data_IF_671859548659
#
_entry.id   IF_671859548659
#
_cell.length_a   1.000
_cell.length_b   1.000
_cell.length_c   1.000
_cell.angle_alpha   90.00
_cell.angle_beta   90.00
_cell.angle_gamma   90.00
#
_symmetry.space_group_name_H-M   'P 1'
#
loop_
_entity.id
_entity.type
_entity.pdbx_description
1 polymer ?
#
# COMPACT_ATOMS: atom_id res chain seq x y z
N UNK A 1 -4.31 -3.32 36.08
CA UNK A 1 -5.28 -4.56 34.71
C UNK A 1 -6.34 -3.15 35.16
N UNK A 2 -6.60 -1.84 34.70
CA UNK A 2 -7.40 -1.26 33.58
C UNK A 2 -7.08 -0.33 32.85
N UNK A 3 -6.31 -0.42 31.70
CA UNK A 3 -6.10 0.57 30.96
C UNK A 3 -6.39 0.84 29.35
N UNK A 4 -7.81 -0.33 29.36
CA UNK A 4 -8.70 -0.92 28.30
C UNK A 4 -9.75 0.42 28.33
N UNK A 5 -10.23 0.49 29.45
CA UNK A 5 -11.50 0.66 29.79
C UNK A 5 -11.28 2.69 29.12
N UNK A 6 -10.84 3.15 29.05
CA UNK A 6 -10.72 4.77 29.06
C UNK A 6 -10.56 5.13 27.53
N UNK A 7 -9.84 4.58 26.69
CA UNK A 7 -9.77 4.89 25.19
C UNK A 7 -11.07 3.97 24.32
N UNK A 8 -12.30 2.90 24.82
CA UNK A 8 -13.11 2.62 24.30
C UNK A 8 -13.98 3.74 24.62
N UNK A 9 -14.16 4.54 25.69
CA UNK A 9 -15.56 5.98 26.17
C UNK A 9 -15.14 6.62 25.10
N UNK A 10 -14.03 7.17 24.72
CA UNK A 10 -13.78 8.69 23.56
C UNK A 10 -14.55 7.65 22.27
N UNK A 11 -13.84 6.78 21.41
CA UNK A 11 -13.99 6.18 20.30
C UNK A 11 -15.38 5.86 20.38
N UNK A 12 -16.07 5.72 21.40
CA UNK A 12 -17.87 5.55 21.48
C UNK A 12 -18.66 7.02 21.01
N UNK A 13 -17.86 8.09 21.97
CA UNK A 13 -18.57 9.15 21.80
C UNK A 13 -18.59 10.14 20.32
N UNK A 14 -18.15 10.00 19.57
CA UNK A 14 -17.56 10.62 18.25
C UNK A 14 -18.97 9.56 17.26
N UNK A 15 -19.65 10.69 16.17
CA UNK A 15 -20.38 10.10 15.27
C UNK A 15 -19.42 9.23 14.19
N UNK A 16 -19.52 7.88 14.14
CA UNK A 16 -19.08 7.13 12.50
C UNK A 16 -18.74 7.62 11.12
N UNK A 17 -17.60 7.61 10.40
CA UNK A 17 -17.27 8.28 9.54
C UNK A 17 -18.16 6.86 8.52
N UNK A 18 -18.51 6.78 7.38
CA UNK A 18 -18.57 6.13 6.11
C UNK A 18 -17.40 4.77 6.21
N UNK A 19 -16.18 5.61 6.61
CA UNK A 19 -14.92 4.78 6.45
C UNK A 19 -14.16 4.49 7.47
N UNK A 20 -14.77 4.19 8.60
CA UNK A 20 -14.65 3.49 9.94
C UNK A 20 -14.59 1.91 9.68
N UNK A 21 -14.06 1.55 10.23
CA UNK A 21 -13.46 0.29 10.55
C UNK A 21 -14.83 -0.69 11.34
N UNK A 22 -15.37 -1.29 10.54
CA UNK A 22 -16.51 -2.31 11.35
C UNK A 22 -15.78 -2.51 12.37
N UNK A 23 -16.63 -3.77 13.56
CA UNK A 23 -15.72 -4.54 14.21
C UNK A 23 -15.21 -5.68 13.98
N UNK A 24 -15.85 -6.52 12.78
CA UNK A 24 -15.86 -7.27 12.43
C UNK A 24 -14.42 -6.90 11.35
N UNK A 25 -13.84 -5.84 11.07
CA UNK A 25 -13.14 -5.50 10.09
C UNK A 25 -11.76 -5.17 11.13
N UNK A 26 -12.28 -4.59 12.24
CA UNK A 26 -11.23 -4.08 12.85
C UNK A 26 -10.46 -5.29 13.53
N UNK A 27 -11.38 -6.59 14.53
CA UNK A 27 -11.07 -7.82 14.67
C UNK A 27 -10.19 -8.18 13.89
N UNK A 28 -10.36 -8.29 12.64
CA UNK A 28 -9.11 -9.14 11.73
C UNK A 28 -8.06 -8.69 11.18
N UNK A 29 -8.11 -6.99 11.82
CA UNK A 29 -6.76 -6.16 11.47
C UNK A 29 -5.66 -6.48 12.74
N UNK A 30 -6.91 -5.85 13.83
CA UNK A 30 -6.13 -5.69 15.20
C UNK A 30 -4.73 -6.77 15.30
N UNK A 31 -4.86 -8.07 15.20
CA UNK A 31 -3.92 -9.31 15.52
C UNK A 31 -2.66 -9.22 14.34
N UNK A 32 -2.56 -8.05 13.71
CA UNK A 32 -1.87 -7.28 12.65
C UNK A 32 -1.30 -6.31 13.02
N UNK A 33 -1.76 -6.05 14.02
CA UNK A 33 -0.89 -4.38 14.89
C UNK A 33 -0.06 -4.71 15.45
N UNK A 34 1.15 -3.79 15.74
CA UNK A 34 2.51 -3.74 16.22
C UNK A 34 2.32 -3.83 17.84
N UNK A 35 2.68 -4.72 18.41
CA UNK A 35 2.02 -4.75 19.81
C UNK A 35 2.60 -3.78 20.93
N UNK A 36 2.24 -3.26 22.24
CA UNK A 36 2.68 -2.26 22.70
C UNK A 36 4.28 -2.76 23.23
N UNK A 37 4.87 -1.85 23.03
CA UNK A 37 6.06 -1.78 23.63
C UNK A 37 6.56 -2.21 25.20
N UNK A 38 7.14 -2.91 25.71
CA UNK A 38 7.29 -2.81 27.05
C UNK A 38 7.96 -1.69 27.76
N UNK A 39 8.51 -0.88 26.91
CA UNK A 39 9.52 -0.14 27.03
C UNK A 39 8.36 1.37 26.92
N UNK A 40 9.05 2.29 27.77
CA UNK A 40 8.55 4.03 27.36
C UNK A 40 7.28 4.35 28.02
N UNK A 41 7.01 5.44 27.29
CA UNK A 41 5.30 6.10 27.47
C UNK A 41 4.55 5.49 26.63
N UNK A 42 3.86 4.79 28.04
CA UNK A 42 2.32 3.92 27.16
C UNK A 42 1.67 4.75 25.60
N UNK A 43 1.05 4.05 24.78
CA UNK A 43 -0.04 4.33 24.22
C UNK A 43 -1.23 5.12 24.69
N UNK A 44 -1.61 6.79 24.18
CA UNK A 44 -2.22 7.46 24.67
C UNK A 44 -3.60 7.86 23.60
N UNK A 45 -3.38 6.93 22.08
CA UNK A 45 -4.23 6.91 21.45
C UNK A 45 -5.02 5.51 20.81
N UNK A 46 -5.82 4.97 20.71
CA UNK A 46 -6.86 3.43 20.05
C UNK A 46 -5.85 3.74 18.57
N UNK A 47 -5.43 2.33 18.17
CA UNK A 47 -4.98 2.13 17.20
C UNK A 47 -5.81 2.13 16.20
N UNK A 48 -7.23 1.63 16.70
CA UNK A 48 -8.46 1.72 15.43
C UNK A 48 -9.06 3.23 15.12
N UNK A 49 -8.48 4.30 15.85
CA UNK A 49 -8.96 5.54 15.58
C UNK A 49 -7.92 6.31 14.74
N UNK A 50 -6.62 5.62 14.99
CA UNK A 50 -5.64 6.01 14.20
C UNK A 50 -5.82 5.96 12.81
N UNK A 51 -6.09 4.28 12.52
CA UNK A 51 -6.62 3.17 11.58
C UNK A 51 -7.75 4.24 10.79
N UNK A 52 -8.97 4.73 11.48
CA UNK A 52 -10.21 5.42 10.88
C UNK A 52 -9.23 6.48 10.53
N UNK A 53 -8.85 7.79 11.16
CA UNK A 53 -8.48 8.77 10.67
C UNK A 53 -7.70 8.70 9.30
N UNK A 54 -6.62 7.63 9.14
CA UNK A 54 -5.88 7.31 8.00
C UNK A 54 -6.62 7.00 6.78
N UNK A 55 -7.78 6.15 7.16
CA UNK A 55 -8.93 5.48 5.78
C UNK A 55 -9.89 6.59 5.19
N UNK A 56 -10.22 7.63 6.34
CA UNK A 56 -11.01 8.91 5.93
C UNK A 56 -10.05 9.90 4.90
N UNK A 57 -8.70 9.92 5.36
CA UNK A 57 -7.68 11.19 4.55
C UNK A 57 -7.73 10.74 3.38
N UNK A 58 -7.76 8.99 3.25
CA UNK A 58 -7.19 8.30 2.02
C UNK A 58 -8.35 8.18 0.96
N UNK A 59 -9.60 8.48 1.42
CA UNK A 59 -10.95 8.32 0.70
C UNK A 59 -11.54 9.69 0.14
N UNK A 60 -11.11 10.79 1.22
CA UNK A 60 -11.61 12.06 1.32
C UNK A 60 -10.55 12.82 0.19
N UNK A 61 -8.85 12.16 0.45
CA UNK A 61 -8.24 13.05 -0.18
C UNK A 61 -7.75 14.61 0.47
N UNK A 62 -8.52 14.99 1.74
CA UNK A 62 -8.17 15.67 2.27
C UNK A 62 -6.18 16.38 2.67
N UNK A 63 -6.17 17.25 3.02
CA UNK A 63 -4.76 17.16 3.82
C UNK A 63 -4.78 17.31 5.17
N UNK A 64 -3.62 16.65 5.44
CA UNK A 64 -3.49 16.20 7.06
C UNK A 64 -3.59 17.28 8.09
N UNK A 65 -3.71 18.55 7.49
CA UNK A 65 -3.88 19.42 8.23
C UNK A 65 -5.62 19.58 8.60
N UNK A 66 -6.45 19.46 7.25
CA UNK A 66 -8.21 19.72 7.43
C UNK A 66 -8.40 17.82 7.90
N UNK A 67 -7.31 17.18 8.39
CA UNK A 67 -7.97 16.15 9.45
C UNK A 67 -9.48 16.44 10.04
N UNK A 68 -10.47 15.85 10.38
CA UNK A 68 -11.57 16.43 11.16
C UNK A 68 -11.26 16.38 12.89
N UNK A 69 -11.58 17.43 13.79
CA UNK A 69 -10.92 17.58 14.91
C UNK A 69 -11.95 16.46 15.80
N UNK A 70 -12.79 15.25 15.29
CA UNK A 70 -13.34 14.27 16.21
C UNK A 70 -12.09 13.14 16.46
N UNK A 71 -11.57 13.21 15.66
CA UNK A 71 -10.02 12.34 14.95
C UNK A 71 -9.22 12.64 15.77
N UNK A 72 -8.01 12.31 16.43
CA UNK A 72 -6.80 12.40 17.05
C UNK A 72 -6.00 13.40 16.09
N UNK A 73 -5.03 13.86 16.94
CA UNK A 73 -4.65 15.25 15.73
C UNK A 73 -3.56 15.06 15.11
N UNK A 74 -4.11 15.57 13.73
CA UNK A 74 -3.33 15.14 12.39
C UNK A 74 -1.42 14.48 12.78
N UNK A 75 -0.54 15.47 13.53
CA UNK A 75 0.60 15.18 13.70
C UNK A 75 0.54 13.60 14.24
N UNK A 76 -0.35 13.34 15.02
CA UNK A 76 -0.36 11.96 15.47
C UNK A 76 -0.57 10.91 15.17
N UNK A 77 -1.68 11.31 13.88
CA UNK A 77 -1.98 10.36 13.17
C UNK A 77 -0.96 10.53 11.85
N UNK A 78 -0.20 11.21 11.37
CA UNK A 78 0.49 11.27 10.51
C UNK A 78 1.94 10.77 10.73
N UNK A 79 2.48 10.73 12.33
CA UNK A 79 3.23 10.03 12.59
C UNK A 79 3.39 8.41 12.79
N UNK A 80 2.17 8.04 13.19
CA UNK A 80 1.68 6.54 12.97
C UNK A 80 1.62 6.27 11.26
N UNK A 81 1.17 6.77 10.82
CA UNK A 81 1.17 6.49 9.38
C UNK A 81 2.58 6.57 8.45
N UNK A 82 3.76 7.41 8.57
CA UNK A 82 5.02 7.44 8.54
C UNK A 82 5.26 6.18 9.32
N UNK A 83 5.85 5.69 10.58
CA UNK A 83 5.73 5.11 11.30
C UNK A 83 5.50 3.50 10.40
N UNK A 84 4.43 3.40 10.27
CA UNK A 84 3.97 1.75 10.00
C UNK A 84 4.27 2.06 8.46
N UNK A 85 4.65 2.83 8.05
CA UNK A 85 5.16 2.97 6.54
C UNK A 85 7.00 2.63 6.33
N UNK A 86 8.09 2.95 7.48
CA UNK A 86 8.73 2.30 7.55
C UNK A 86 9.23 1.53 8.16
N UNK A 87 8.26 0.55 9.60
CA UNK A 87 8.34 -0.50 9.73
C UNK A 87 7.71 -1.57 9.52
N UNK A 88 7.36 -0.98 7.86
CA UNK A 88 6.53 -2.31 7.31
C UNK A 88 5.24 -2.81 7.37
N UNK A 89 4.44 -2.20 8.49
CA UNK A 89 3.38 -2.86 9.18
C UNK A 89 1.96 -2.55 8.04
N UNK A 90 2.63 -1.65 7.14
CA UNK A 90 1.63 -1.23 5.65
C UNK A 90 1.29 -2.76 5.10
N UNK A 91 2.58 -2.98 4.59
CA UNK A 91 3.00 -4.47 4.34
C UNK A 91 2.73 -5.95 4.57
N UNK A 92 2.95 -6.24 5.80
CA UNK A 92 2.11 -7.01 6.88
C UNK A 92 0.35 -6.98 6.55
N UNK A 93 0.37 -5.92 7.03
CA UNK A 93 -1.64 -5.76 7.15
C UNK A 93 -2.17 -6.02 5.08
N UNK A 94 -1.31 -5.46 4.53
CA UNK A 94 -1.67 -5.98 3.22
C UNK A 94 -1.88 -7.31 2.99
N UNK A 95 -0.47 -8.01 3.00
CA UNK A 95 -0.08 -9.52 2.98
C UNK A 95 -1.33 -10.12 3.93
N UNK A 96 -1.62 -9.98 4.63
CA UNK A 96 -2.54 -10.96 6.03
C UNK A 96 -4.32 -10.46 5.25
N UNK A 97 -4.72 -9.27 4.84
CA UNK A 97 -5.69 -9.38 4.45
C UNK A 97 -6.07 -9.93 3.05
N UNK A 98 -4.84 -9.68 2.30
CA UNK A 98 -4.83 -9.91 0.62
C UNK A 98 -4.58 -12.00 0.74
N UNK A 99 -4.20 -12.70 1.52
CA UNK A 99 -3.49 -13.92 1.84
C UNK A 99 -5.70 -14.53 2.35
N UNK A 100 -5.65 -13.23 3.14
CA UNK A 100 -7.12 -14.24 4.05
C UNK A 100 -8.14 -14.16 2.53
N UNK A 101 -8.56 -12.77 1.75
CA UNK A 101 -9.62 -12.63 0.74
C UNK A 101 -9.15 -13.58 -0.35
N UNK A 102 -8.02 -14.02 -1.05
CA UNK A 102 -7.80 -15.20 -1.73
C UNK A 102 -8.03 -16.49 -1.12
N UNK A 103 -7.84 -16.54 0.11
CA UNK A 103 -8.54 -18.24 0.55
C UNK A 103 -10.08 -17.97 0.38
N UNK A 104 -10.56 -16.74 1.41
CA UNK A 104 -11.95 -16.93 1.17
C UNK A 104 -12.58 -17.25 -0.20
N UNK A 105 -11.89 -16.57 -1.60
CA UNK A 105 -12.34 -16.77 -3.13
C UNK A 105 -11.97 -18.06 -3.54
N UNK A 106 -11.55 -19.46 -2.55
CA UNK A 106 -11.17 -20.58 -3.02
C UNK A 106 -9.63 -20.20 -3.88
N UNK A 107 -8.92 -19.65 -3.83
CA UNK A 107 -7.81 -19.19 -4.43
C UNK A 107 -6.29 -19.79 -3.42
N UNK A 108 -5.36 -20.17 -3.88
CA UNK A 108 -4.05 -20.28 -2.73
C UNK A 108 -3.69 -19.21 -2.55
N UNK A 109 -3.24 -18.75 -0.88
CA UNK A 109 -2.90 -17.37 -0.56
C UNK A 109 -1.96 -16.89 -1.17
N UNK A 110 -1.06 -17.68 -2.24
CA UNK A 110 0.26 -17.17 -2.64
C UNK A 110 -0.33 -17.08 -4.18
N UNK A 111 -0.22 -15.90 -4.93
CA UNK A 111 -0.32 -16.04 -6.14
C UNK A 111 0.60 -16.40 -7.18
N UNK A 112 0.03 -17.25 -8.31
CA UNK A 112 0.87 -17.47 -9.04
C UNK A 112 0.97 -16.85 -10.32
N UNK A 113 0.24 -15.86 -10.57
CA UNK A 113 0.74 -15.08 -12.07
C UNK A 113 -0.10 -13.91 -11.47
N UNK A 114 0.55 -12.38 -12.05
CA UNK A 114 0.54 -11.22 -12.11
C UNK A 114 0.02 -10.30 -13.04
N UNK A 115 -0.09 -9.11 -12.58
CA UNK A 115 -0.90 -8.44 -13.63
C UNK A 115 0.73 -6.63 -13.34
N UNK A 116 1.52 -6.05 -14.27
CA UNK A 116 2.19 -5.30 -14.30
C UNK A 116 1.29 -4.17 -15.24
N UNK A 117 1.21 -2.76 -14.24
CA UNK A 117 0.44 -1.62 -14.85
C UNK A 117 1.42 -0.42 -14.16
N UNK A 118 1.63 0.68 -15.00
CA UNK A 118 2.04 1.98 -15.00
C UNK A 118 1.28 3.08 -14.86
N UNK A 119 0.66 4.02 -14.22
CA UNK A 119 0.16 5.42 -13.93
C UNK A 119 0.96 6.44 -13.59
N UNK A 120 0.66 7.54 -14.54
CA UNK A 120 1.27 8.61 -14.81
C UNK A 120 0.16 9.49 -14.06
N UNK A 121 0.67 10.16 -12.66
CA UNK A 121 -0.28 11.67 -11.86
C UNK A 121 0.27 12.26 -11.66
N UNK A 122 -0.68 13.34 -12.31
CA UNK A 122 -0.30 14.79 -12.50
C UNK A 122 -0.13 15.14 -10.56
N UNK A 123 1.13 15.69 -10.79
CA UNK A 123 1.45 16.25 -8.95
C UNK A 123 0.91 17.59 -8.92
N UNK A 124 0.52 18.39 -7.91
CA UNK A 124 0.47 19.80 -7.89
C UNK A 124 1.70 21.07 -8.24
N UNK A 125 1.34 22.00 -7.91
CA UNK A 125 2.24 22.98 -7.60
C UNK A 125 3.85 22.85 -6.96
N UNK A 126 3.20 21.89 -5.88
CA UNK A 126 4.11 21.72 -4.73
C UNK A 126 4.40 20.54 -4.38
N UNK A 127 5.18 20.18 -5.92
CA UNK A 127 4.83 18.16 -5.66
C UNK A 127 6.17 17.93 -5.57
N UNK A 128 7.24 18.29 -4.46
CA UNK A 128 8.38 17.85 -4.00
C UNK A 128 9.63 17.24 -5.12
N UNK A 129 10.76 16.72 -4.91
CA UNK A 129 11.60 16.75 -5.38
C UNK A 129 11.29 15.53 -6.43
N UNK A 130 10.79 14.39 -6.67
CA UNK A 130 10.70 13.13 -7.53
C UNK A 130 9.32 13.57 -8.43
N UNK A 131 9.45 14.99 -9.49
CA UNK A 131 8.59 15.23 -10.29
C UNK A 131 9.55 14.96 -11.21
N UNK A 132 8.70 14.48 -12.46
CA UNK A 132 8.91 14.64 -13.83
C UNK A 132 8.71 14.90 -14.85
N UNK A 133 8.64 14.65 -15.78
CA UNK A 133 7.66 14.61 -17.43
C UNK A 133 7.91 13.60 -18.20
N UNK A 134 6.27 12.75 -18.01
CA UNK A 134 6.38 11.34 -18.79
C UNK A 134 5.60 11.88 -20.34
N UNK A 135 6.85 11.82 -21.43
CA UNK A 135 6.27 12.32 -22.68
C UNK A 135 5.75 11.13 -23.70
N UNK A 136 5.46 9.78 -23.14
CA UNK A 136 4.11 9.08 -23.64
C UNK A 136 3.23 9.74 -23.62
N UNK A 137 2.58 9.85 -21.94
CA UNK A 137 1.10 10.15 -21.67
C UNK A 137 1.22 11.60 -21.60
N UNK A 138 2.28 12.74 -21.19
CA UNK A 138 2.13 13.93 -21.85
C UNK A 138 1.93 14.21 -19.92
N UNK A 139 2.13 13.87 -19.22
CA UNK A 139 2.04 14.17 -17.77
C UNK A 139 2.97 14.48 -17.05
N UNK A 140 3.12 15.80 -16.26
CA UNK A 140 3.99 16.26 -15.47
C UNK A 140 3.49 16.32 -14.14
N UNK A 141 4.64 15.13 -13.52
CA UNK A 141 3.82 14.23 -12.08
C UNK A 141 5.12 13.18 -11.79
N UNK A 142 4.25 12.19 -11.10
CA UNK A 142 4.69 10.88 -10.91
C UNK A 142 4.21 9.95 -11.56
N UNK A 143 4.97 8.78 -11.54
CA UNK A 143 4.96 7.38 -12.03
C UNK A 143 4.29 6.75 -11.16
N UNK A 144 4.21 5.62 -11.19
CA UNK A 144 2.84 4.50 -10.21
C UNK A 144 3.19 3.27 -10.77
N UNK A 145 4.68 2.29 -11.00
CA UNK A 145 3.94 0.92 -11.25
C UNK A 145 3.36 -0.16 -10.14
N UNK A 146 2.74 -0.97 -10.30
CA UNK A 146 1.76 -2.10 -9.78
C UNK A 146 2.04 -2.83 -9.96
N UNK A 147 1.68 -4.08 -8.68
CA UNK A 147 2.06 -5.55 -9.71
C UNK A 147 0.82 -6.11 -8.65
N UNK A 148 -0.32 -6.41 -9.04
CA UNK A 148 -1.40 -6.55 -9.09
C UNK A 148 -1.39 -8.21 -9.18
N UNK A 149 -2.07 -9.23 -8.21
CA UNK A 149 -2.52 -10.49 -8.77
C UNK A 149 -3.84 -10.58 -9.87
N UNK A 150 -4.38 -11.76 -10.44
CA UNK A 150 -5.42 -12.16 -11.62
C UNK A 150 -6.58 -11.51 -10.51
N UNK A 151 -6.41 -11.39 -9.19
CA UNK A 151 -8.15 -10.69 -8.39
C UNK A 151 -7.96 -9.21 -8.53
N UNK A 152 -6.92 -8.88 -8.97
CA UNK A 152 -6.56 -7.19 -8.38
C UNK A 152 -6.21 -6.90 -7.08
N UNK A 153 -5.82 -7.82 -6.23
CA UNK A 153 -5.34 -7.62 -5.25
C UNK A 153 -3.75 -6.85 -5.02
N UNK A 154 -3.42 -5.89 -4.61
CA UNK A 154 -1.73 -4.89 -4.85
C UNK A 154 -1.13 -6.10 -3.82
N UNK A 155 0.00 -6.64 -5.16
CA UNK A 155 1.37 -7.53 -4.28
C UNK A 155 2.21 -6.58 -3.76
N UNK A 156 2.38 -5.60 -5.13
CA UNK A 156 3.76 -4.47 -4.36
C UNK A 156 3.41 -3.04 -5.45
N UNK A 157 3.91 -2.20 -5.04
CA UNK A 157 3.89 -0.93 -5.40
C UNK A 157 5.14 -0.02 -5.56
N UNK A 158 5.37 0.63 -6.25
CA UNK A 158 6.59 1.61 -6.47
C UNK A 158 6.11 2.88 -7.07
N UNK A 159 6.55 3.79 -6.71
CA UNK A 159 6.22 5.39 -6.96
C UNK A 159 7.68 5.85 -7.40
N UNK A 160 7.89 6.84 -8.23
CA UNK A 160 8.75 7.58 -8.96
C UNK A 160 8.54 9.03 -9.74
N UNK A 161 9.62 9.32 -9.92
CA UNK A 161 9.47 10.46 -11.00
C UNK A 161 8.66 10.01 -12.32
N UNK A 162 8.31 10.88 -12.67
CA UNK A 162 7.38 10.59 -14.24
C UNK A 162 8.44 10.09 -15.32
N UNK A 163 9.36 10.42 -14.98
CA UNK A 163 10.45 10.92 -16.47
C UNK A 163 10.76 9.22 -16.55
N UNK A 164 11.06 8.18 -15.38
CA UNK A 164 11.05 6.95 -15.40
C UNK A 164 10.56 6.43 -16.62
N UNK A 165 11.38 5.81 -17.65
CA UNK A 165 10.05 4.89 -18.82
C UNK A 165 9.77 4.05 -18.00
N UNK A 166 8.95 3.25 -18.33
CA UNK A 166 7.89 2.12 -17.82
C UNK A 166 8.83 0.40 -17.85
N UNK A 167 9.88 0.48 -19.22
CA UNK A 167 10.56 -0.69 -18.85
C UNK A 167 11.78 -1.01 -17.77
N UNK A 168 12.46 0.63 -16.97
CA UNK A 168 13.19 1.14 -16.10
C UNK A 168 12.61 1.20 -14.49
N UNK A 169 11.26 0.94 -14.93
CA UNK A 169 10.11 1.22 -13.29
C UNK A 169 10.12 -0.15 -12.82
N UNK A 170 9.77 -1.01 -14.16
CA UNK A 170 9.31 -2.60 -13.62
C UNK A 170 10.57 -3.37 -13.14
N UNK A 171 12.12 -3.04 -13.41
CA UNK A 171 13.31 -3.18 -12.79
C UNK A 171 13.25 -2.67 -11.30
N UNK A 172 13.04 -2.18 -10.62
CA UNK A 172 12.58 -1.55 -9.43
C UNK A 172 11.16 -2.17 -8.64
N UNK A 173 10.55 -2.00 -9.20
CA UNK A 173 9.02 -2.84 -8.87
C UNK A 173 9.12 -4.64 -8.55
N UNK A 174 9.53 -5.01 -9.87
CA UNK A 174 9.83 -6.33 -9.54
C UNK A 174 11.17 -7.08 -8.56
N UNK A 175 11.88 -6.18 -7.94
CA UNK A 175 13.50 -6.12 -7.26
C UNK A 175 12.84 -6.99 -6.27
N UNK A 176 13.46 -8.40 -5.61
CA UNK A 176 13.05 -9.03 -4.51
C UNK A 176 11.89 -9.70 -4.80
N UNK A 177 11.13 -9.53 -5.88
CA UNK A 177 9.72 -10.25 -5.92
C UNK A 177 9.50 -11.21 -5.83
N UNK A 178 10.58 -12.41 -5.94
CA UNK A 178 10.72 -13.90 -5.92
C UNK A 178 10.85 -14.26 -4.66
N UNK A 179 11.44 -13.09 -3.61
CA UNK A 179 11.44 -13.61 -2.35
C UNK A 179 10.32 -13.22 -1.46
N UNK A 180 9.32 -12.52 -1.92
CA UNK A 180 8.12 -12.15 -1.52
C UNK A 180 6.71 -12.85 -2.13
N UNK A 181 6.96 -13.34 -2.92
CA UNK A 181 5.84 -14.34 -3.91
C UNK A 181 6.35 -15.76 -5.04
N UNK A 182 7.30 -16.60 -3.77
CA UNK A 182 7.91 -18.08 -4.42
C UNK A 182 7.28 -18.55 -5.49
N UNK A 183 5.65 -18.37 -5.29
CA UNK A 183 4.98 -18.88 -6.37
C UNK A 183 4.20 -18.21 -7.35
N UNK A 184 5.34 -16.67 -7.69
CA UNK A 184 4.80 -16.05 -8.88
C UNK A 184 5.53 -16.78 -10.48
N UNK A 185 4.70 -17.18 -10.82
CA UNK A 185 5.42 -17.90 -12.66
C UNK A 185 5.03 -16.96 -13.29
N UNK A 186 4.07 -16.52 -13.49
CA UNK A 186 3.26 -15.52 -15.15
C UNK A 186 3.19 -14.12 -14.35
N UNK A 187 3.90 -13.35 -15.22
CA UNK A 187 3.62 -12.04 -15.28
C UNK A 187 2.78 -11.44 -16.98
N UNK A 188 1.83 -10.63 -16.68
CA UNK A 188 1.43 -10.16 -18.02
C UNK A 188 1.72 -8.54 -17.93
N UNK A 189 2.66 -8.20 -18.72
CA UNK A 189 2.80 -6.85 -19.27
C UNK A 189 2.87 -6.04 -20.17
N UNK A 190 2.04 -4.85 -20.48
CA UNK A 190 1.81 -3.91 -21.78
C UNK A 190 2.86 -3.93 -22.73
N UNK A 191 2.84 -3.49 -23.71
CA UNK A 191 3.54 -3.63 -25.05
C UNK A 191 4.37 -2.50 -24.89
N UNK A 192 4.45 -1.62 -23.93
CA UNK A 192 5.39 -0.56 -23.75
C UNK A 192 6.47 -1.13 -22.97
N UNK A 193 6.50 -2.09 -22.17
CA UNK A 193 7.19 -3.14 -21.88
C UNK A 193 8.46 -4.32 -22.42
N UNK A 194 8.08 -3.95 -23.81
CA UNK A 194 8.47 -4.80 -25.02
C UNK A 194 9.83 -4.38 -25.31
N UNK A 195 11.26 -5.01 -25.53
CA UNK A 195 12.21 -4.66 -26.57
C UNK A 195 13.68 -5.02 -25.90
N UNK A 196 14.69 -5.20 -26.63
CA UNK A 196 15.85 -5.41 -26.29
C UNK A 196 16.36 -4.63 -25.07
N UNK A 197 17.35 -5.83 -24.05
CA UNK A 197 16.99 -5.30 -22.43
C UNK A 197 16.32 -4.25 -21.83
N UNK A 198 14.88 -4.23 -22.23
CA UNK A 198 13.91 -3.62 -21.60
C UNK A 198 13.26 -4.76 -20.26
N UNK A 199 12.31 -4.08 -19.88
CA UNK A 199 11.99 -4.24 -18.58
C UNK A 199 11.15 -5.92 -18.94
N UNK A 200 10.58 -6.45 -20.10
CA UNK A 200 10.37 -7.63 -20.15
C UNK A 200 11.24 -8.44 -20.19
N UNK A 201 12.22 -8.57 -20.78
CA UNK A 201 13.46 -9.29 -21.29
C UNK A 201 14.13 -9.72 -20.09
N UNK A 202 14.77 -8.60 -19.27
CA UNK A 202 15.41 -8.12 -18.04
C UNK A 202 14.69 -9.31 -16.98
N UNK A 203 12.80 -8.74 -17.00
CA UNK A 203 12.48 -9.74 -15.87
C UNK A 203 12.53 -11.59 -16.42
N UNK A 204 12.19 -11.88 -17.69
CA UNK A 204 12.71 -13.33 -18.00
C UNK A 204 14.09 -13.81 -17.63
N UNK A 205 15.24 -13.48 -17.79
CA UNK A 205 16.31 -13.56 -17.80
C UNK A 205 16.75 -13.78 -16.04
N UNK A 206 15.36 -13.80 -15.32
CA UNK A 206 15.60 -14.02 -13.88
C UNK A 206 14.85 -15.31 -13.51
N UNK A 207 15.25 -15.74 -12.18
CA UNK A 207 14.57 -17.19 -11.67
C UNK A 207 13.29 -17.81 -11.78
N UNK A 208 12.61 -16.91 -11.50
CA UNK A 208 11.04 -16.87 -11.55
C UNK A 208 10.48 -16.56 -12.84
N UNK A 209 11.17 -16.28 -13.92
CA UNK A 209 10.37 -15.77 -15.14
C UNK A 209 10.08 -17.36 -16.03
N UNK A 210 8.48 -17.55 -15.71
CA UNK A 210 7.48 -18.26 -16.61
C UNK A 210 7.33 -17.29 -17.38
N UNK A 211 6.40 -18.27 -18.61
CA UNK A 211 6.02 -18.05 -19.86
C UNK A 211 5.48 -16.57 -19.59
N UNK A 212 6.09 -15.49 -20.63
CA UNK A 212 5.18 -13.92 -20.77
C UNK A 212 4.42 -14.43 -21.95
N UNK A 213 3.28 -13.63 -22.32
CA UNK A 213 2.15 -13.87 -23.01
C UNK A 213 1.84 -12.15 -23.34
#
# INVERSE_FOLDING_TARGET
>A
MVVGGYFATLARMRKRYPTDLSDDEWNHIEAHMPAPTGHGRPRSHDLREILNAVFYLLKSGCQWRLLPHDFPRWPTVYWYFRKWRIDGTWERLNRALRERLRVRLKRDPQPSAGVVDSQSVKSTAVGGEERGFDGGKKVKGRKRHLLVDTEGFVLKAKVHSAKVMDYEGIKTLLRRANERFPRLRHLWLDAGYRGEDKGAEWALRRPWAGRWI
#
